data_IF_882018664023
#
_entry.id   IF_882018664023
#
_cell.length_a   1.000
_cell.length_b   1.000
_cell.length_c   1.000
_cell.angle_alpha   90.00
_cell.angle_beta   90.00
_cell.angle_gamma   90.00
#
_symmetry.space_group_name_H-M   'P 1'
#
loop_
_entity.id
_entity.type
_entity.pdbx_description
1 polymer ?
#
# COMPACT_ATOMS: atom_id res chain seq x y z
N UNK A 1 -10.53 1.44 -8.21
CA UNK A 1 -9.44 1.40 -7.28
C UNK A 1 -8.30 0.18 -7.81
N UNK A 2 -8.39 -1.11 -7.40
CA UNK A 2 -7.68 -2.22 -8.22
C UNK A 2 -6.94 -1.92 -9.40
N UNK A 3 -7.27 -2.05 -10.50
CA UNK A 3 -6.98 -1.64 -11.93
C UNK A 3 -6.05 -0.89 -12.06
N UNK A 4 -6.66 0.23 -11.63
CA UNK A 4 -5.73 1.73 -11.62
C UNK A 4 -4.12 1.53 -10.73
N UNK A 5 -4.74 0.29 -9.68
CA UNK A 5 -3.62 0.24 -8.66
C UNK A 5 -2.43 -0.26 -9.31
N UNK A 6 -2.54 -1.59 -10.11
CA UNK A 6 -2.35 -2.88 -10.50
C UNK A 6 -1.48 -2.25 -11.60
N UNK A 7 -2.06 -1.17 -12.27
CA UNK A 7 -1.70 -1.01 -13.59
C UNK A 7 -0.01 0.54 -12.94
N UNK A 8 -0.55 1.39 -12.00
CA UNK A 8 0.83 2.30 -11.23
C UNK A 8 1.90 1.05 -11.04
N UNK A 9 1.22 0.29 -10.54
CA UNK A 9 2.48 -0.76 -9.90
C UNK A 9 3.62 -1.75 -11.27
N UNK A 10 2.53 -1.81 -12.29
CA UNK A 10 3.06 -2.50 -13.64
C UNK A 10 4.06 -1.22 -14.45
N UNK A 11 3.74 -0.22 -14.33
CA UNK A 11 4.51 1.20 -14.48
C UNK A 11 5.44 1.65 -13.27
N UNK A 12 5.95 1.49 -11.90
CA UNK A 12 6.77 1.10 -11.10
C UNK A 12 8.06 0.87 -11.60
N UNK A 13 8.47 -0.54 -12.79
CA UNK A 13 9.03 -0.75 -13.16
C UNK A 13 10.01 0.21 -14.70
N UNK A 14 9.22 1.04 -14.66
CA UNK A 14 9.00 2.25 -15.49
C UNK A 14 9.59 3.37 -14.73
N UNK A 15 10.69 3.91 -14.14
CA UNK A 15 10.86 4.37 -13.21
C UNK A 15 10.70 5.95 -13.94
N UNK A 16 10.93 6.42 -15.45
CA UNK A 16 10.83 7.50 -16.08
C UNK A 16 9.72 7.79 -15.92
N UNK A 17 8.56 6.85 -16.37
CA UNK A 17 6.92 7.31 -16.17
C UNK A 17 6.58 7.53 -14.80
N UNK A 18 7.39 6.81 -13.95
CA UNK A 18 6.49 6.75 -12.45
C UNK A 18 6.85 7.76 -11.47
N UNK A 19 7.78 8.32 -12.11
CA UNK A 19 8.51 9.76 -11.39
C UNK A 19 7.62 11.00 -12.30
N UNK A 20 7.59 10.57 -13.28
CA UNK A 20 6.75 11.71 -13.97
C UNK A 20 5.24 12.08 -14.18
N UNK A 21 4.77 12.16 -12.98
CA UNK A 21 3.51 12.82 -12.45
C UNK A 21 2.50 12.80 -13.90
N UNK A 22 3.02 14.33 -14.35
CA UNK A 22 1.99 14.27 -15.53
C UNK A 22 1.79 13.59 -16.83
N UNK A 23 3.63 13.21 -16.91
CA UNK A 23 3.07 11.85 -17.91
C UNK A 23 2.31 10.74 -17.46
N UNK A 24 2.67 10.30 -16.23
CA UNK A 24 1.66 9.06 -15.73
C UNK A 24 0.09 9.65 -15.86
N UNK A 25 -0.40 10.58 -15.58
CA UNK A 25 -1.85 11.26 -15.39
C UNK A 25 -2.18 11.13 -16.96
N UNK A 26 -1.31 11.77 -17.50
CA UNK A 26 -2.11 11.83 -18.93
C UNK A 26 -2.10 10.33 -19.66
N UNK A 27 -1.45 9.49 -19.53
CA UNK A 27 -1.49 7.78 -19.82
C UNK A 27 -2.61 7.07 -19.13
N UNK A 28 -2.78 7.25 -17.92
CA UNK A 28 -3.84 7.16 -17.63
C UNK A 28 -5.48 7.37 -17.69
N UNK A 29 -5.15 9.29 -18.09
CA UNK A 29 -6.31 9.62 -18.96
C UNK A 29 -6.81 8.96 -19.95
N UNK A 30 -5.52 9.49 -20.91
CA UNK A 30 -6.11 8.96 -22.14
C UNK A 30 -5.70 7.49 -23.46
N UNK A 31 -4.71 6.94 -22.49
CA UNK A 31 -4.57 5.27 -22.61
C UNK A 31 -5.15 4.61 -22.30
N UNK A 32 -5.55 4.58 -20.90
CA UNK A 32 -6.60 4.02 -20.03
C UNK A 32 -7.43 3.81 -19.91
N UNK A 33 -7.87 5.26 -19.92
CA UNK A 33 -9.49 5.95 -20.28
C UNK A 33 -10.00 5.65 -18.31
N UNK A 34 -8.97 5.57 -17.84
CA UNK A 34 -9.39 6.59 -15.92
C UNK A 34 -10.36 7.66 -16.32
N UNK A 35 -10.96 7.63 -15.12
CA UNK A 35 -11.55 9.27 -14.59
C UNK A 35 -10.21 10.26 -13.96
N UNK A 36 -10.49 11.48 -13.82
CA UNK A 36 -9.42 12.29 -12.80
C UNK A 36 -9.72 11.85 -11.82
N UNK A 37 -11.67 11.50 -11.50
CA UNK A 37 -11.57 10.97 -9.86
C UNK A 37 -10.63 10.11 -9.28
N UNK A 38 -11.01 8.80 -10.00
CA UNK A 38 -10.04 7.51 -9.68
C UNK A 38 -8.92 7.51 -9.91
N UNK A 39 -8.01 8.65 -10.42
CA UNK A 39 -6.73 9.22 -10.66
C UNK A 39 -6.39 9.97 -9.18
N UNK A 40 -6.94 10.63 -8.68
CA UNK A 40 -7.02 11.32 -7.59
C UNK A 40 -6.97 10.53 -6.43
N UNK A 41 -8.00 9.53 -6.47
CA UNK A 41 -8.52 8.62 -5.45
C UNK A 41 -7.08 7.62 -5.28
N UNK A 42 -6.36 7.45 -6.28
CA UNK A 42 -5.18 5.78 -6.47
C UNK A 42 -4.36 6.62 -5.92
N UNK A 43 -4.11 8.12 -6.42
CA UNK A 43 -2.45 8.88 -5.60
C UNK A 43 -3.21 9.19 -4.51
N UNK A 44 -3.71 9.68 -3.68
CA UNK A 44 -4.44 9.79 -2.37
C UNK A 44 -3.99 8.39 -1.59
N UNK A 45 -4.40 7.38 -2.09
CA UNK A 45 -4.23 6.37 -1.30
C UNK A 45 -2.56 5.85 -0.86
N UNK A 46 -2.07 6.22 -1.93
CA UNK A 46 -0.39 6.42 -1.48
C UNK A 46 0.01 7.36 -0.95
N UNK A 47 -0.19 8.47 -0.73
CA UNK A 47 -0.31 9.32 0.19
C UNK A 47 0.32 9.07 1.41
N UNK A 48 -0.42 8.40 2.05
CA UNK A 48 -0.16 8.29 3.67
C UNK A 48 0.74 7.05 4.05
N UNK A 49 1.42 6.50 2.96
CA UNK A 49 2.61 5.67 2.87
C UNK A 49 4.19 6.74 3.10
N UNK A 50 3.53 7.94 2.52
CA UNK A 50 4.75 8.95 2.17
C UNK A 50 5.12 9.56 3.73
N UNK A 51 4.16 9.57 4.73
CA UNK A 51 4.06 10.69 5.80
C UNK A 51 3.87 9.98 7.22
N UNK A 52 3.87 8.07 7.05
CA UNK A 52 3.14 7.17 8.30
C UNK A 52 4.22 6.77 9.03
N UNK A 53 5.21 6.58 7.51
CA UNK A 53 6.42 5.73 8.00
C UNK A 53 7.42 5.45 9.01
N UNK A 54 7.74 7.22 8.75
CA UNK A 54 8.53 7.72 9.97
C UNK A 54 8.15 7.58 11.02
N UNK A 55 6.97 7.79 11.48
CA UNK A 55 6.34 7.94 12.59
C UNK A 55 5.68 7.05 13.53
N UNK A 56 6.17 5.35 12.71
CA UNK A 56 5.56 4.18 13.59
C UNK A 56 6.58 3.81 14.24
N UNK A 57 6.31 3.86 15.81
CA UNK A 57 7.09 3.24 17.02
C UNK A 57 7.09 1.55 17.19
N UNK A 58 7.68 0.95 16.68
CA UNK A 58 7.11 -0.25 16.19
C UNK A 58 8.31 -1.05 17.32
N UNK A 59 7.58 -1.53 18.32
CA UNK A 59 8.70 -2.73 19.74
C UNK A 59 9.25 -3.85 19.16
N UNK A 60 10.71 -4.03 18.45
CA UNK A 60 10.74 -4.99 17.38
C UNK A 60 10.74 -6.35 18.76
N UNK A 61 10.72 -6.06 20.05
CA UNK A 61 10.48 -7.39 21.01
C UNK A 61 8.72 -7.73 21.24
N UNK A 62 8.28 -7.14 20.38
CA UNK A 62 6.78 -7.79 21.21
C UNK A 62 6.35 -8.28 20.09
N UNK A 63 4.94 -9.23 20.67
CA UNK A 63 4.88 -10.44 20.14
C UNK A 63 3.57 -9.81 19.36
N UNK A 64 3.64 -9.73 18.07
CA UNK A 64 2.21 -9.16 17.13
C UNK A 64 0.86 -10.44 16.86
N UNK A 65 0.06 -9.52 17.76
CA UNK A 65 -1.43 -10.11 17.37
C UNK A 65 -1.94 -9.93 16.26
N UNK A 66 -2.58 -11.00 15.08
CA UNK A 66 -3.67 -10.19 14.40
C UNK A 66 -4.58 -9.63 14.70
N UNK A 67 -5.39 -8.63 14.41
CA UNK A 67 -6.14 -7.93 14.61
C UNK A 67 -7.52 -8.91 14.23
N UNK A 68 -8.99 -8.35 14.96
CA UNK A 68 -10.23 -8.63 14.24
C UNK A 68 -10.53 -8.09 12.95
N UNK A 69 -9.97 -6.90 13.03
CA UNK A 69 -9.67 -6.12 11.58
C UNK A 69 -9.56 -6.82 10.43
N UNK A 70 -7.72 -6.75 10.36
CA UNK A 70 -7.23 -7.54 9.54
C UNK A 70 -7.46 -8.79 9.18
N UNK A 71 -8.31 -9.55 9.88
CA UNK A 71 -8.80 -11.07 9.87
C UNK A 71 -10.23 -10.89 9.01
N UNK A 72 -10.98 -9.81 9.08
CA UNK A 72 -12.37 -9.61 8.52
C UNK A 72 -11.82 -8.81 7.19
N UNK A 73 -10.72 -8.38 6.84
CA UNK A 73 -10.63 -7.34 5.76
C UNK A 73 -9.69 -8.39 4.46
N UNK A 74 -8.10 -8.47 5.20
CA UNK A 74 -7.52 -9.53 4.52
C UNK A 74 -7.90 -10.82 4.25
N UNK A 75 -7.53 -11.71 3.49
CA UNK A 75 -7.22 -12.96 3.47
C UNK A 75 -6.42 -13.64 3.70
N UNK A 76 -6.62 -14.74 4.47
CA UNK A 76 -6.12 -15.69 5.41
C UNK A 76 -4.31 -15.92 4.66
N UNK A 77 -4.62 -15.89 3.43
CA UNK A 77 -3.40 -16.31 2.78
C UNK A 77 -2.37 -15.02 2.65
N UNK A 78 -2.47 -14.06 2.15
CA UNK A 78 -2.05 -12.78 2.79
C UNK A 78 -1.43 -12.16 3.62
N UNK A 79 -2.65 -12.33 4.63
CA UNK A 79 -1.38 -12.23 5.92
C UNK A 79 -0.48 -13.06 6.49
N UNK A 80 -0.89 -14.74 5.97
CA UNK A 80 0.23 -15.34 6.21
C UNK A 80 1.62 -15.40 5.87
N UNK A 81 1.49 -14.84 4.30
CA UNK A 81 2.48 -14.22 3.50
C UNK A 81 3.18 -13.15 4.12
N UNK A 82 2.49 -11.86 4.06
CA UNK A 82 3.58 -11.14 4.96
C UNK A 82 3.87 -11.23 6.03
N UNK A 83 3.37 -11.99 7.14
CA UNK A 83 4.36 -12.62 7.92
C UNK A 83 5.20 -13.33 8.21
N UNK A 84 5.26 -14.17 6.70
CA UNK A 84 6.59 -14.98 6.70
C UNK A 84 7.58 -14.19 5.71
N UNK A 85 7.53 -13.31 5.13
CA UNK A 85 8.54 -12.23 4.65
C UNK A 85 9.03 -11.36 5.84
N UNK A 86 7.86 -11.11 6.86
CA UNK A 86 8.73 -10.76 7.81
C UNK A 86 10.30 -11.44 8.56
N UNK A 87 9.64 -12.21 8.82
CA UNK A 87 10.51 -13.51 9.94
C UNK A 87 11.54 -14.15 8.79
N UNK A 88 11.26 -14.01 7.72
CA UNK A 88 12.48 -14.13 6.79
C UNK A 88 13.07 -12.87 6.38
N UNK A 89 13.30 -11.58 7.14
CA UNK A 89 13.50 -10.46 7.03
C UNK A 89 13.94 -10.10 5.39
N UNK A 90 12.64 -10.54 4.71
CA UNK A 90 12.43 -9.91 3.25
C UNK A 90 11.70 -8.70 3.40
N UNK A 91 10.87 -8.36 4.20
CA UNK A 91 10.89 -7.09 4.32
C UNK A 91 11.11 -6.67 5.84
N UNK A 92 10.91 -5.45 6.42
CA UNK A 92 11.08 -5.18 7.37
C UNK A 92 9.58 -4.91 8.27
N UNK A 93 9.92 -4.28 10.32
CA UNK A 93 8.71 -4.77 11.10
C UNK A 93 7.86 -3.53 10.13
N UNK A 94 8.47 -2.23 9.95
CA UNK A 94 7.62 -1.24 9.48
C UNK A 94 6.81 -1.39 8.37
N UNK A 95 7.78 -2.00 6.99
CA UNK A 95 7.10 -2.45 5.37
C UNK A 95 5.94 -3.77 5.84
N UNK A 96 5.88 -4.33 7.08
CA UNK A 96 4.62 -5.67 7.42
C UNK A 96 3.33 -4.47 7.87
N UNK A 97 3.58 -3.44 8.32
CA UNK A 97 2.36 -2.86 8.90
C UNK A 97 1.86 -1.92 7.81
N UNK A 98 2.33 -1.10 6.95
CA UNK A 98 2.43 -0.39 6.25
C UNK A 98 1.69 -1.66 5.03
N UNK A 99 1.74 -2.97 5.07
CA UNK A 99 1.14 -3.69 4.22
C UNK A 99 -0.09 -3.97 4.62
N UNK A 100 -0.06 -4.48 5.89
CA UNK A 100 -1.23 -4.56 6.21
C UNK A 100 -2.34 -3.92 6.47
N UNK A 101 -1.97 -2.92 7.39
CA UNK A 101 -3.09 -1.40 6.69
C UNK A 101 -3.18 -0.92 5.40
N UNK A 102 -2.37 -0.84 4.37
CA UNK A 102 -3.03 -0.44 2.70
C UNK A 102 -3.88 -1.40 2.05
N UNK A 103 -3.36 -2.77 1.98
CA UNK A 103 -4.10 -3.72 1.94
C UNK A 103 -5.78 -3.61 2.67
N UNK A 104 -5.67 -3.44 4.05
CA UNK A 104 -6.79 -4.07 4.43
C UNK A 104 -7.94 -2.94 4.21
N UNK A 105 -7.08 -1.60 4.06
CA UNK A 105 -8.22 -0.34 3.71
C UNK A 105 -8.39 -0.93 1.95
N UNK A 106 -7.66 -1.26 1.27
CA UNK A 106 -8.15 -1.31 0.08
C UNK A 106 -10.06 -2.82 -0.03
N UNK A 107 -9.76 -3.82 0.79
CA UNK A 107 -10.22 -4.50 1.46
C UNK A 107 -12.09 -3.91 1.89
N UNK A 108 -11.70 -2.63 2.43
CA UNK A 108 -13.03 -1.50 2.99
C UNK A 108 -13.89 -1.80 1.54
N UNK A 109 -13.27 -1.10 0.59
CA UNK A 109 -13.73 -1.02 -0.69
C UNK A 109 -14.87 -2.35 -1.31
N UNK A 110 -14.60 -3.44 -1.44
CA UNK A 110 -15.48 -4.62 -1.55
C UNK A 110 -14.22 -5.70 -1.52
N UNK A 111 -15.02 -7.10 -1.31
CA UNK A 111 -13.97 -8.23 -1.81
C UNK A 111 -13.61 -7.93 -2.70
N UNK A 112 -12.46 -8.90 -3.05
CA UNK A 112 -11.54 -8.42 -4.00
C UNK A 112 -10.93 -10.40 -4.35
N UNK A 113 -10.99 -10.88 -5.17
CA UNK A 113 -10.17 -11.92 -5.53
C UNK A 113 -8.57 -12.15 -4.91
N UNK A 114 -8.42 -13.08 -4.67
CA UNK A 114 -7.00 -13.31 -3.64
C UNK A 114 -5.99 -13.26 -4.53
N UNK A 115 -6.00 -13.82 -6.25
CA UNK A 115 -5.42 -13.27 -7.54
C UNK A 115 -4.98 -11.58 -7.24
N UNK A 116 -5.78 -10.87 -6.99
CA UNK A 116 -6.20 -9.65 -7.55
C UNK A 116 -4.95 -8.74 -6.38
N UNK A 117 -5.19 -8.98 -5.04
CA UNK A 117 -5.12 -8.58 -3.72
C UNK A 117 -3.10 -8.88 -3.57
N UNK A 118 -3.12 -10.28 -4.38
CA UNK A 118 -1.76 -10.77 -4.32
C UNK A 118 -0.86 -10.10 -5.92
N UNK A 119 -1.50 -9.41 -6.56
CA UNK A 119 -0.83 -8.49 -7.38
C UNK A 119 -0.65 -7.42 -7.00
N UNK A 120 -1.42 -6.49 -6.39
CA UNK A 120 -1.44 -5.41 -4.93
C UNK A 120 -0.36 -5.48 -4.05
N UNK A 121 -0.32 -6.98 -3.27
CA UNK A 121 0.98 -7.01 -2.72
C UNK A 121 2.07 -6.83 -3.02
N UNK A 122 2.47 -7.43 -4.42
CA UNK A 122 3.39 -7.50 -5.01
C UNK A 122 4.71 -6.08 -5.59
N UNK A 123 3.23 -5.49 -6.00
CA UNK A 123 3.56 -4.00 -6.18
C UNK A 123 3.98 -2.82 -5.10
N UNK A 124 3.02 -3.61 -4.15
CA UNK A 124 3.37 -2.56 -3.19
C UNK A 124 4.47 -2.54 -2.39
N UNK A 125 4.80 -4.07 -1.95
CA UNK A 125 6.16 -4.51 -1.79
C UNK A 125 7.23 -3.90 -2.91
N UNK A 126 7.13 -3.98 -3.77
CA UNK A 126 8.30 -3.89 -4.70
C UNK A 126 8.08 -2.13 -4.55
N UNK A 127 7.36 -1.33 -4.71
CA UNK A 127 7.65 0.09 -4.30
C UNK A 127 8.22 0.09 -3.02
N UNK A 128 7.77 -0.47 -1.83
CA UNK A 128 8.16 0.16 -0.59
C UNK A 128 10.16 -0.40 -0.83
N UNK A 129 10.44 -1.38 -1.39
CA UNK A 129 11.67 -1.80 -1.14
C UNK A 129 12.96 -0.93 -2.19
N UNK A 130 12.30 0.12 -3.10
CA UNK A 130 13.04 0.54 -4.14
C UNK A 130 12.71 2.06 -3.96
N UNK A 131 11.63 2.60 -3.48
CA UNK A 131 11.61 3.94 -3.58
C UNK A 131 11.19 4.19 -2.13
N UNK A 132 10.80 3.44 -1.66
CA UNK A 132 10.55 3.56 0.03
C UNK A 132 9.13 4.56 0.07
N UNK A 133 9.24 5.61 1.24
CA UNK A 133 8.43 6.66 1.06
C UNK A 133 8.48 8.00 0.03
N UNK A 134 9.24 7.33 -1.52
CA UNK A 134 9.69 8.78 -2.49
C UNK A 134 8.51 8.31 -3.18
N UNK A 135 7.61 8.65 -2.70
CA UNK A 135 6.73 8.52 -4.07
C UNK A 135 6.12 9.79 -4.72
N UNK A 136 5.87 10.23 -5.50
CA UNK A 136 4.67 11.57 -6.44
C UNK A 136 4.96 12.67 -5.18
N UNK A 137 5.23 14.02 -5.85
CA UNK A 137 5.03 14.95 -4.75
C UNK A 137 3.84 15.38 -5.06
N UNK A 138 3.15 15.04 -3.83
CA UNK A 138 1.50 15.04 -3.47
C UNK A 138 1.54 16.54 -2.71
N UNK A 139 0.84 17.52 -3.64
CA UNK A 139 0.33 18.54 -3.13
C UNK A 139 -0.42 18.62 -2.54
N UNK A 140 -0.74 18.19 -1.43
CA UNK A 140 -1.18 18.50 -0.18
C UNK A 140 -2.49 18.18 -0.24
N UNK A 141 -2.79 17.12 0.35
CA UNK A 141 -3.88 16.47 0.58
C UNK A 141 -3.98 16.06 2.17
N UNK A 142 -4.68 16.40 3.24
CA UNK A 142 -4.56 15.52 4.40
C UNK A 142 -5.27 13.93 4.50
N UNK A 143 -4.77 12.96 4.61
CA UNK A 143 -5.49 11.57 4.12
C UNK A 143 -6.20 11.84 6.38
N UNK A 144 -7.54 10.94 6.25
CA UNK A 144 -8.19 10.93 7.55
C UNK A 144 -7.66 9.70 7.82
N UNK A 145 -6.93 8.54 7.02
CA UNK A 145 -6.69 7.69 7.88
C UNK A 145 -4.87 7.11 7.76
N UNK A 146 -4.95 7.74 9.11
CA UNK A 146 -3.62 6.80 9.97
C UNK A 146 -4.56 6.05 11.13
N UNK A 147 -4.59 4.64 11.34
CA UNK A 147 -4.61 3.88 11.97
C UNK A 147 -3.54 3.78 13.35
N UNK A 148 -3.40 5.02 14.30
CA UNK A 148 -1.89 5.02 14.98
C UNK A 148 -1.64 4.33 15.87
N UNK A 149 -2.97 3.45 16.35
CA UNK A 149 -2.96 2.56 17.42
C UNK A 149 -2.93 1.17 16.68
N UNK A 150 -2.15 -0.17 16.71
CA UNK A 150 -2.27 -1.34 16.65
C UNK A 150 -1.09 -1.96 16.96
N UNK A 151 -0.95 -1.43 18.75
CA UNK A 151 -0.13 -2.35 19.64
C UNK A 151 -0.76 -2.68 20.59
N UNK A 152 -0.84 -3.98 20.87
CA UNK A 152 -1.19 -4.73 22.15
C UNK A 152 -0.34 -4.34 23.36
N UNK A 153 0.30 -3.53 24.31
CA UNK A 153 1.34 -4.19 25.28
C UNK A 153 0.43 -5.21 25.92
N UNK A 154 1.58 -6.16 26.54
CA UNK A 154 1.69 -6.75 27.50
C UNK A 154 2.17 -6.45 29.10
#
# INVERSE_FOLDING_TARGET
MIEILQFLFATAKDQHLYFNQEGLVKELLNEHKFTAKEISEALEWFAPILQGGTDLDINPLAIRSISTWEEKYLPKSIIRQILEWEQSKTISLIEREILLDRLGELGLDGEFEDDDMQLILEGLTYHLQHYKYNLLNSSGGGSAYYCSNNFTIH
#
